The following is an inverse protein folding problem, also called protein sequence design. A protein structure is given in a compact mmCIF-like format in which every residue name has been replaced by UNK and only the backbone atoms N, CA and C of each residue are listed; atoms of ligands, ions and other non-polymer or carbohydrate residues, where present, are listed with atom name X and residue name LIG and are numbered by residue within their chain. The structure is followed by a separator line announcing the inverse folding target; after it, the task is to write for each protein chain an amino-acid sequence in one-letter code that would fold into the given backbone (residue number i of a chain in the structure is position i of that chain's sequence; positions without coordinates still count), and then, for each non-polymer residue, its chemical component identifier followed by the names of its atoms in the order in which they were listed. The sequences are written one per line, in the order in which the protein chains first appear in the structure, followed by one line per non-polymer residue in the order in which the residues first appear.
data_IF_094003890746
#
_entry.id   IF_094003890746
#
_cell.length_a   1.000
_cell.length_b   1.000
_cell.length_c   1.000
_cell.angle_alpha   90.00
_cell.angle_beta   90.00
_cell.angle_gamma   90.00
#
_symmetry.space_group_name_H-M   'P 1'
#
loop_
_entity.id
_entity.type
_entity.pdbx_description
1 polymer ?
#
# COMPACT_ATOMS: atom_id res chain seq x y z
N UNK A 1 14.05 -9.68 -7.50
CA UNK A 1 13.64 -9.29 -6.49
C UNK A 1 14.64 -8.23 -5.55
N UNK A 2 14.41 -6.93 -4.93
CA UNK A 2 15.45 -6.09 -4.29
C UNK A 2 15.61 -6.51 -2.88
N UNK A 3 17.05 -6.92 -3.16
CA UNK A 3 17.56 -7.52 -1.81
C UNK A 3 18.00 -6.44 -0.74
N UNK A 4 18.31 -5.40 -1.20
CA UNK A 4 18.79 -4.63 -0.09
C UNK A 4 17.73 -4.13 1.15
N UNK A 5 18.32 -4.19 2.26
CA UNK A 5 17.55 -3.85 3.52
C UNK A 5 16.95 -2.21 3.70
N UNK A 6 17.77 -1.76 3.01
CA UNK A 6 17.36 -0.27 3.36
C UNK A 6 18.27 0.41 4.57
N UNK A 7 19.00 0.03 5.20
CA UNK A 7 19.71 0.18 6.43
C UNK A 7 18.59 -0.25 7.71
N UNK A 8 17.98 -0.91 7.81
CA UNK A 8 16.55 -0.88 8.49
C UNK A 8 16.41 -2.18 9.33
N UNK A 9 17.30 -2.63 9.02
CA UNK A 9 17.94 -4.29 9.95
C UNK A 9 16.96 -5.35 9.30
N UNK A 10 16.47 -6.26 9.93
CA UNK A 10 15.91 -7.37 9.13
C UNK A 10 14.55 -7.93 9.09
N UNK A 11 14.16 -6.68 9.62
CA UNK A 11 12.41 -7.25 9.88
C UNK A 11 12.08 -5.70 9.34
N UNK A 12 11.16 -5.57 7.72
CA UNK A 12 10.77 -4.32 7.48
C UNK A 12 9.49 -5.21 5.83
N UNK A 13 8.97 -3.96 5.90
CA UNK A 13 7.60 -4.57 4.59
C UNK A 13 8.06 -3.27 3.51
N UNK A 14 8.94 -4.23 2.25
CA UNK A 14 9.47 -3.67 1.01
C UNK A 14 7.54 -3.57 0.37
N UNK A 15 7.14 -2.56 -0.07
CA UNK A 15 6.47 -2.04 -1.31
C UNK A 15 6.95 -2.17 -2.33
N UNK A 16 7.04 -2.42 -2.79
CA UNK A 16 7.91 -2.55 -4.38
C UNK A 16 7.11 -2.09 -5.65
N UNK A 17 6.76 -0.38 -5.59
CA UNK A 17 5.48 -0.26 -6.71
C UNK A 17 6.38 -0.50 -8.20
N UNK A 18 7.42 -0.70 -8.91
CA UNK A 18 7.71 -0.79 -9.81
C UNK A 18 7.40 -2.19 -10.05
N UNK A 19 7.62 -2.94 -8.94
CA UNK A 19 6.73 -4.85 -9.57
C UNK A 19 5.55 -5.04 -8.88
N UNK A 20 4.53 -3.98 -8.41
CA UNK A 20 3.95 -4.05 -7.53
C UNK A 20 3.70 -4.73 -6.83
N UNK A 21 4.40 -5.59 -5.88
CA UNK A 21 4.48 -6.76 -4.89
C UNK A 21 5.11 -5.90 -4.34
N UNK A 22 4.70 -6.58 -3.37
CA UNK A 22 4.88 -6.34 -1.29
C UNK A 22 5.96 -7.78 -0.85
N UNK A 23 6.88 -7.49 -0.06
CA UNK A 23 7.97 -8.41 0.61
C UNK A 23 7.86 -8.20 2.12
N UNK A 24 7.16 -9.00 3.12
CA UNK A 24 7.70 -9.02 4.14
C UNK A 24 8.63 -9.74 4.99
N UNK A 25 9.65 -9.02 5.35
CA UNK A 25 10.72 -9.57 5.86
C UNK A 25 11.02 -9.95 7.82
N UNK A 26 11.33 -11.15 7.80
CA UNK A 26 11.18 -11.04 9.34
C UNK A 26 12.57 -12.08 9.30
N UNK A 27 13.81 -11.11 10.41
CA UNK A 27 14.91 -11.72 10.55
C UNK A 27 15.37 -12.45 9.14
N UNK A 28 15.50 -11.29 8.43
CA UNK A 28 16.24 -11.42 6.90
C UNK A 28 15.33 -12.52 5.55
N UNK A 29 13.87 -12.91 6.05
CA UNK A 29 13.59 -13.84 5.58
C UNK A 29 12.19 -13.29 4.93
N UNK A 30 11.92 -13.64 3.72
CA UNK A 30 10.32 -13.50 3.50
C UNK A 30 9.51 -14.36 4.13
N UNK A 31 8.93 -13.52 4.88
CA UNK A 31 7.69 -14.30 5.62
C UNK A 31 6.22 -14.44 5.11
N UNK A 32 6.24 -13.20 4.28
CA UNK A 32 4.95 -12.94 3.34
C UNK A 32 5.32 -12.21 2.06
N UNK A 33 4.50 -12.44 0.64
CA UNK A 33 4.67 -11.45 -0.23
C UNK A 33 3.15 -11.59 -1.04
N UNK A 34 2.62 -10.79 -1.82
CA UNK A 34 1.57 -10.52 -2.19
C UNK A 34 2.10 -9.36 -3.57
N UNK A 35 0.82 -9.60 -4.36
CA UNK A 35 0.51 -8.26 -5.24
C UNK A 35 -0.29 -7.83 -4.95
N UNK A 36 0.07 -6.29 -5.41
CA UNK A 36 -1.38 -5.04 -4.99
C UNK A 36 -1.07 -4.51 -6.05
N UNK A 37 -2.06 -3.19 -5.79
CA UNK A 37 -2.40 -2.14 -6.40
C UNK A 37 -2.03 -0.84 -5.83
N UNK A 38 -1.07 0.02 -6.21
CA UNK A 38 -0.54 1.11 -5.65
C UNK A 38 -1.47 2.00 -6.35
N UNK A 39 -1.61 3.64 -6.05
CA UNK A 39 -1.99 5.26 -6.68
C UNK A 39 -1.68 5.19 -8.22
N UNK A 40 -2.87 5.25 -8.62
CA UNK A 40 -2.54 5.73 -10.11
C UNK A 40 -1.76 6.89 -10.27
N UNK A 41 -0.56 6.38 -11.24
CA UNK A 41 0.66 7.15 -11.80
C UNK A 41 0.52 8.15 -12.36
N UNK A 42 -0.44 9.38 -11.70
CA UNK A 42 -0.72 11.01 -11.56
C UNK A 42 -0.11 11.53 -10.41
N UNK A 43 0.09 12.77 -10.55
CA UNK A 43 0.15 13.83 -9.55
C UNK A 43 -0.44 13.75 -8.45
N UNK A 44 -1.61 13.73 -8.67
CA UNK A 44 -2.54 13.69 -7.38
C UNK A 44 -2.73 12.15 -6.71
N UNK A 45 -2.43 11.62 -7.43
CA UNK A 45 -2.61 9.48 -6.57
C UNK A 45 -1.55 9.15 -6.77
N UNK A 46 -0.46 9.24 -7.29
CA UNK A 46 0.77 8.06 -7.10
C UNK A 46 1.31 8.68 -5.51
N UNK A 47 1.74 6.99 -5.40
CA UNK A 47 1.90 6.30 -4.23
C UNK A 47 3.54 6.86 -3.72
N UNK A 48 3.94 7.80 -2.84
CA UNK A 48 5.35 8.49 -2.75
C UNK A 48 6.20 7.50 -2.49
N UNK A 49 7.15 7.24 -2.72
CA UNK A 49 8.44 6.78 -2.06
C UNK A 49 8.94 6.83 -1.08
N UNK A 50 9.27 6.38 0.28
CA UNK A 50 10.24 6.58 1.44
C UNK A 50 9.98 5.40 2.66
N UNK A 51 10.43 5.93 3.58
CA UNK A 51 10.73 5.39 4.30
C UNK A 51 9.44 5.28 5.50
N UNK A 52 8.55 4.48 5.91
CA UNK A 52 7.18 5.08 7.03
C UNK A 52 7.46 4.01 7.63
N UNK A 53 6.61 4.27 9.02
CA UNK A 53 5.93 3.15 9.97
C UNK A 53 4.43 3.90 9.92
N UNK A 54 3.84 2.07 10.50
CA UNK A 54 2.55 1.99 10.92
C UNK A 54 2.20 3.42 11.51
N UNK A 55 1.15 4.09 11.13
CA UNK A 55 0.37 4.96 12.39
C UNK A 55 -0.30 4.26 13.50
N UNK A 56 -1.50 3.62 13.36
CA UNK A 56 -2.50 2.64 13.94
C UNK A 56 -2.48 1.59 12.62
N UNK A 57 -3.45 0.65 13.52
CA UNK A 57 -4.25 0.13 12.76
C UNK A 57 -5.66 -0.35 13.16
N UNK A 58 -7.05 -0.39 12.31
CA UNK A 58 -7.83 -0.53 12.67
C UNK A 58 -8.89 -1.27 11.44
N UNK A 59 -9.70 -2.38 12.58
CA UNK A 59 -10.59 -3.22 11.70
C UNK A 59 -12.51 -2.38 11.03
N UNK A 60 -12.68 -2.50 9.64
CA UNK A 60 -13.85 -2.40 9.82
C UNK A 60 -14.03 -0.70 9.20
N UNK A 61 -13.38 -0.23 8.64
CA UNK A 61 -13.14 1.23 8.34
C UNK A 61 -14.02 1.21 7.19
N UNK A 62 -15.01 2.35 7.10
CA UNK A 62 -15.10 3.50 5.39
C UNK A 62 -13.88 4.61 5.60
N UNK A 63 -13.18 4.31 4.16
CA UNK A 63 -12.34 5.21 3.57
C UNK A 63 -13.64 6.31 2.86
N UNK A 64 -12.76 7.81 2.78
CA UNK A 64 -13.44 8.47 2.22
C UNK A 64 -12.77 9.47 1.43
N UNK A 65 -12.45 9.15 0.48
CA UNK A 65 -12.05 10.64 -0.94
C UNK A 65 -12.56 12.04 -0.45
N UNK A 66 -11.68 12.50 -1.08
CA UNK A 66 -11.65 14.45 -0.25
C UNK A 66 -13.63 14.74 -1.19
N UNK A 67 -14.22 15.66 -0.57
CA UNK A 67 -15.35 16.11 -0.64
C UNK A 67 -15.35 16.71 -1.83
N UNK A 68 -16.11 16.49 -3.09
CA UNK A 68 -16.74 16.63 -4.41
C UNK A 68 -17.10 18.30 -3.81
N UNK A 69 -17.42 19.04 -4.85
CA UNK A 69 -17.99 20.34 -5.24
C UNK A 69 -19.53 20.75 -4.33
N UNK A 70 -20.30 19.47 -4.02
CA UNK A 70 -21.38 19.25 -3.39
C UNK A 70 -21.36 19.43 -2.39
N UNK A 71 -20.20 19.17 -1.47
CA UNK A 71 -19.39 18.51 -0.11
C UNK A 71 -19.75 16.83 -0.18
N UNK A 72 -19.94 16.18 -0.90
CA UNK A 72 -19.92 14.94 -0.67
C UNK A 72 -18.99 14.21 -1.11
N UNK A 73 -18.55 12.79 -0.64
CA UNK A 73 -16.94 12.62 -0.49
C UNK A 73 -17.26 11.97 -1.74
N UNK A 74 -15.78 12.24 -2.92
CA UNK A 74 -15.36 11.95 -3.41
C UNK A 74 -15.71 10.25 -4.36
N UNK A 75 -15.50 9.78 -3.08
CA UNK A 75 -15.78 8.01 -3.11
C UNK A 75 -15.86 7.27 -1.75
N UNK A 76 -16.52 6.22 -1.41
CA UNK A 76 -16.38 6.03 -0.32
C UNK A 76 -16.71 4.11 -0.61
N UNK A 77 -15.37 3.90 0.27
CA UNK A 77 -15.30 2.06 -0.15
C UNK A 77 -14.73 1.34 1.94
N UNK A 78 -15.58 0.21 2.16
CA UNK A 78 -15.02 -0.44 2.93
C UNK A 78 -13.99 -1.25 2.92
N UNK A 79 -13.65 -1.31 3.98
CA UNK A 79 -12.30 -2.12 4.12
C UNK A 79 -12.18 -2.59 5.48
N UNK A 80 -12.15 -4.22 5.47
CA UNK A 80 -11.49 -5.02 6.87
C UNK A 80 -10.38 -4.52 7.94
N UNK A 81 -9.49 -4.19 6.95
CA UNK A 81 -8.32 -4.15 7.64
C UNK A 81 -7.55 -2.67 7.37
N UNK A 82 -7.62 -1.89 7.89
CA UNK A 82 -6.91 -0.47 7.67
C UNK A 82 -5.66 0.13 8.25
N UNK A 83 -4.67 0.17 7.76
CA UNK A 83 -3.27 0.19 8.60
C UNK A 83 -2.10 1.44 7.51
N UNK A 84 -2.63 2.44 8.12
CA UNK A 84 -2.16 3.35 7.43
C UNK A 84 -0.73 3.77 7.83
N UNK A 85 -0.30 4.39 7.19
CA UNK A 85 1.22 4.84 7.27
C UNK A 85 1.82 5.86 7.11
N UNK A 86 1.35 6.28 6.08
CA UNK A 86 1.73 8.08 5.48
C UNK A 86 0.23 8.86 5.08
N UNK A 87 0.06 9.33 6.50
CA UNK A 87 -1.44 10.58 6.23
C UNK A 87 -2.68 9.70 5.87
N UNK A 88 -3.21 9.86 4.46
CA UNK A 88 -4.32 9.24 4.31
C UNK A 88 -3.91 8.10 3.26
N UNK A 89 -2.81 7.62 3.41
CA UNK A 89 -2.13 6.38 2.56
C UNK A 89 -1.77 5.36 3.61
N UNK A 90 -2.42 4.01 3.49
CA UNK A 90 -2.23 2.52 3.83
C UNK A 90 -2.29 1.53 3.03
N UNK A 91 -2.22 0.61 4.19
CA UNK A 91 -2.17 -0.84 3.66
C UNK A 91 -3.74 -0.79 3.92
N UNK A 92 -4.51 -1.50 2.80
CA UNK A 92 -5.73 -2.53 3.37
C UNK A 92 -6.41 -3.46 2.14
N UNK A 93 -7.27 -4.15 2.70
CA UNK A 93 -8.16 -5.24 1.59
C UNK A 93 -8.97 -4.13 0.66
N UNK A 94 -9.06 -4.95 -0.34
CA UNK A 94 -9.83 -3.97 -1.80
C UNK A 94 -10.89 -5.84 -2.05
N UNK A 95 -11.91 -5.65 -1.93
CA UNK A 95 -13.02 -6.84 -2.18
C UNK A 95 -12.71 -6.23 -3.77
N UNK A 96 -13.36 -5.58 -3.76
CA UNK A 96 -13.74 -4.52 -5.40
C UNK A 96 -12.87 -4.89 -6.84
N UNK A 97 -11.47 -5.40 -6.44
CA UNK A 97 -10.53 -5.84 -7.37
C UNK A 97 -10.63 -7.57 -7.22
N UNK A 98 -10.66 -7.76 -8.43
CA UNK A 98 -10.76 -9.69 -9.27
C UNK A 98 -8.96 -9.73 -9.54
N UNK A 99 -8.20 -8.82 -9.71
CA UNK A 99 -7.27 -8.57 -10.18
C UNK A 99 -6.20 -7.78 -9.55
N UNK A 100 -4.68 -8.03 -8.88
CA UNK A 100 -3.80 -7.03 -8.30
C UNK A 100 -2.08 -7.34 -9.25
N UNK A 101 -1.51 -6.61 -8.98
CA UNK A 101 -0.03 -6.44 -9.42
C UNK A 101 0.00 -5.91 -11.00
N UNK A 102 1.25 -6.53 -12.06
CA UNK A 102 1.42 -5.86 -12.98
C UNK A 102 1.41 -4.68 -13.24
N UNK A 103 0.32 -4.13 -14.28
CA UNK A 103 0.21 -2.77 -14.60
C UNK A 103 -0.93 -2.24 -14.41
N UNK A 104 -1.73 -2.76 -13.94
CA UNK A 104 -3.32 -2.25 -13.12
C UNK A 104 -2.77 -0.79 -12.60
N UNK A 105 -1.99 -0.16 -12.17
CA UNK A 105 -2.38 0.84 -11.50
C UNK A 105 -1.59 1.82 -12.31
N UNK A 106 -1.13 1.50 -13.10
CA UNK A 106 -0.91 2.89 -14.00
C UNK A 106 -2.32 3.56 -14.63
N UNK A 107 -2.86 2.68 -15.03
CA UNK A 107 -4.29 3.52 -15.22
C UNK A 107 -5.56 3.26 -14.41
N UNK A 108 -5.87 2.58 -14.06
CA UNK A 108 -6.56 1.69 -13.15
C UNK A 108 -6.14 1.71 -11.57
N UNK A 109 -5.11 2.74 -11.12
CA UNK A 109 -5.00 2.72 -9.97
C UNK A 109 -5.75 2.74 -8.42
N UNK A 110 -5.08 2.81 -7.81
CA UNK A 110 -6.08 3.73 -6.28
C UNK A 110 -5.52 4.90 -6.10
N UNK A 111 -6.11 5.78 -5.16
CA UNK A 111 -6.06 7.26 -4.55
C UNK A 111 -4.62 7.12 -4.22
N UNK A 112 -3.64 6.18 -3.80
CA UNK A 112 -2.48 6.54 -3.16
C UNK A 112 -2.31 5.22 -2.13
N UNK A 113 -3.22 4.63 -1.53
CA UNK A 113 -3.29 3.51 -0.86
C UNK A 113 -2.93 2.15 -1.95
N UNK A 114 -2.58 1.25 -0.34
CA UNK A 114 -1.73 0.13 -1.40
C UNK A 114 -2.96 -0.91 -1.22
N UNK A 115 -3.83 -1.30 -2.42
CA UNK A 115 -4.55 -2.18 -2.45
C UNK A 115 -4.22 -3.51 -2.57
N UNK A 116 -4.97 -4.44 -1.39
CA UNK A 116 -4.53 -5.60 -1.12
C UNK A 116 -5.19 -7.06 -0.91
N UNK A 117 -5.05 -7.87 -1.60
CA UNK A 117 -5.86 -9.30 -1.45
C UNK A 117 -6.52 -9.45 -0.23
N UNK A 118 -7.89 -9.83 0.11
CA UNK A 118 -8.27 -9.82 1.39
C UNK A 118 -7.79 -10.52 2.49
N UNK A 119 -6.84 -11.99 2.10
CA UNK A 119 -6.63 -13.26 2.58
C UNK A 119 -5.12 -12.38 3.23
N UNK A 120 -4.53 -11.75 2.38
CA UNK A 120 -2.99 -11.14 2.87
C UNK A 120 -2.89 -10.09 3.70
N UNK A 121 -4.04 -9.20 3.07
CA UNK A 121 -4.38 -7.83 4.14
C UNK A 121 -4.63 -8.68 5.57
N UNK A 122 -5.12 -9.08 5.78
CA UNK A 122 -5.21 -9.99 6.87
C UNK A 122 -4.32 -10.77 8.17
N UNK A 123 -3.51 -11.45 6.88
CA UNK A 123 -2.16 -11.81 7.50
C UNK A 123 -1.01 -10.57 7.96
N UNK A 124 -0.77 -9.79 7.35
CA UNK A 124 -0.41 -8.60 7.54
C UNK A 124 -0.77 -7.74 8.80
N UNK A 125 -2.29 -7.66 8.77
CA UNK A 125 -2.78 -6.69 9.87
C UNK A 125 -2.31 -7.69 11.16
N UNK A 126 -2.13 -8.93 11.13
CA UNK A 126 -1.88 -9.84 12.41
C UNK A 126 -0.62 -9.77 12.83
N UNK A 127 0.15 -8.84 11.59
CA UNK A 127 1.51 -9.36 12.20
C UNK A 127 2.42 -8.09 12.59
N UNK A 128 1.60 -7.19 11.69
CA UNK A 128 2.22 -5.62 11.93
C UNK A 128 2.25 -4.89 12.96
N UNK A 129 3.49 -4.23 13.40
CA UNK A 129 3.20 -3.61 14.64
C UNK A 129 4.12 -1.59 13.97
N UNK A 130 3.82 -1.36 15.13
CA UNK A 130 4.45 0.49 15.09
C UNK A 130 5.72 0.38 14.41
N UNK A 131 6.44 -0.43 14.93
CA UNK A 131 7.94 -0.40 15.15
C UNK A 131 8.54 -1.36 13.73
N UNK A 132 7.45 -1.71 12.43
CA UNK A 132 7.89 -2.32 11.55
C UNK A 132 8.09 -1.58 10.58
N UNK A 133 9.38 -0.93 10.05
CA UNK A 133 9.47 -0.07 8.75
C UNK A 133 8.50 -0.50 7.32
N UNK A 134 7.86 0.37 6.51
CA UNK A 134 7.34 0.03 5.58
C UNK A 134 7.79 1.06 4.62
N UNK A 135 9.09 0.39 3.56
CA UNK A 135 9.43 1.20 2.48
C UNK A 135 8.83 0.43 1.15
N UNK A 136 8.51 2.41 0.80
CA UNK A 136 7.74 2.31 -0.88
C UNK A 136 8.69 2.70 -1.58
N UNK A 137 9.15 2.02 -2.45
CA UNK A 137 10.47 2.19 -3.80
C UNK A 137 10.05 2.07 -4.91
N UNK A 138 10.60 2.90 -6.17
CA UNK A 138 10.82 2.77 -7.11
C UNK A 138 11.72 2.43 -7.72
N UNK A 139 12.32 1.01 -8.35
CA UNK A 139 13.73 0.46 -8.46
C UNK A 139 14.38 1.18 -10.10
N UNK A 140 14.03 2.17 -10.27
CA UNK A 140 14.70 2.82 -11.75
C UNK A 140 14.08 4.30 -11.78
N UNK A 141 13.25 4.93 -10.92
CA UNK A 141 12.56 5.93 -10.63
C UNK A 141 11.41 5.83 -11.36
N UNK A 142 10.53 7.12 -11.70
CA UNK A 142 8.81 6.21 -11.83
C UNK A 142 8.61 7.94 -12.91
N UNK A 143 7.62 7.53 -13.51
CA UNK A 143 6.91 8.75 -14.65
C UNK A 143 5.69 9.24 -14.44
N UNK A 144 4.77 9.94 -13.51
CA UNK A 144 3.82 10.72 -13.38
C UNK A 144 3.01 11.11 -14.57
N UNK A 145 1.82 11.07 -15.39
CA UNK A 145 1.06 11.00 -16.02
C UNK A 145 -0.05 12.02 -15.70
N UNK A 146 -0.51 13.04 -16.39
CA UNK A 146 -1.56 14.13 -16.52
C UNK A 146 -1.36 14.47 -15.44
#
# INVERSE_FOLDING_TARGET
LYTDNHGLGDTYIEVNLTEQHLYYYKKGKVVLDTPFVSGRMTKDRFTPPGVYFLTYKQKDRILRGRPNASGQPSYQSHVNYWMPFNGGIGLHDASWRSSFGGKIYIYSGSHGCINLPGKKAAKIYEMIDKETPIVCVYNDGYKLHG
#
